data_IF_665445696529
#
_entry.id   IF_665445696529
#
_cell.length_a   1.000
_cell.length_b   1.000
_cell.length_c   1.000
_cell.angle_alpha   90.00
_cell.angle_beta   90.00
_cell.angle_gamma   90.00
#
_symmetry.space_group_name_H-M   'P 1'
#
loop_
_entity.id
_entity.type
_entity.pdbx_description
1 polymer ?
#
# COMPACT_ATOMS: atom_id res chain seq x y z
N UNK A 1 6.82 10.62 1.81
CA UNK A 1 5.41 10.16 1.78
C UNK A 1 4.43 11.29 2.58
N UNK A 2 3.39 10.99 1.63
CA UNK A 2 2.06 12.70 2.23
C UNK A 2 0.94 11.28 1.87
N UNK A 3 0.04 12.04 3.00
CA UNK A 3 -1.32 11.11 3.22
C UNK A 3 -2.17 11.98 3.57
N UNK A 4 -3.23 11.70 3.13
CA UNK A 4 -4.70 12.74 3.05
C UNK A 4 -6.16 12.13 3.16
N UNK A 5 -7.08 12.94 3.95
CA UNK A 5 -8.68 12.19 3.14
C UNK A 5 -9.05 12.11 1.73
N UNK A 6 -9.53 11.27 1.20
CA UNK A 6 -9.64 10.67 -0.27
C UNK A 6 -11.10 11.80 -0.43
N UNK A 7 -11.29 12.24 -1.76
CA UNK A 7 -12.58 13.44 -2.01
C UNK A 7 -13.72 12.18 -2.15
N UNK A 8 -13.57 11.17 -2.37
CA UNK A 8 -14.58 10.36 -2.91
C UNK A 8 -15.23 10.27 -4.38
N UNK A 9 -14.63 11.53 -5.15
CA UNK A 9 -15.70 11.34 -6.63
C UNK A 9 -15.32 10.53 -7.36
N UNK A 10 -15.53 10.15 -8.38
CA UNK A 10 -16.07 9.05 -9.21
C UNK A 10 -15.29 9.81 -10.81
N UNK A 11 -13.67 10.32 -10.98
CA UNK A 11 -12.67 10.81 -11.61
C UNK A 11 -11.99 9.97 -12.16
N UNK A 12 -10.66 9.91 -12.49
CA UNK A 12 -9.78 9.26 -13.22
C UNK A 12 -8.66 8.85 -11.63
N UNK A 13 -8.83 7.86 -11.51
CA UNK A 13 -8.11 7.46 -10.16
C UNK A 13 -6.78 7.40 -9.76
N UNK A 14 -5.99 8.29 -10.98
CA UNK A 14 -4.64 8.60 -11.04
C UNK A 14 -4.42 10.02 -10.52
N UNK A 15 -5.93 10.65 -10.52
CA UNK A 15 -5.69 12.05 -10.32
C UNK A 15 -5.38 11.89 -8.55
N UNK A 16 -4.97 13.37 -7.90
CA UNK A 16 -4.38 13.52 -6.36
C UNK A 16 -5.64 12.90 -5.15
N UNK A 17 -7.13 13.61 -5.68
CA UNK A 17 -8.25 12.80 -5.21
C UNK A 17 -8.52 13.78 -4.07
N UNK A 18 -7.67 14.42 -3.85
CA UNK A 18 -7.48 15.76 -2.28
C UNK A 18 -8.78 16.09 -2.21
N UNK A 19 -9.03 16.16 -1.06
CA UNK A 19 -10.10 16.89 -0.26
C UNK A 19 -9.75 18.34 -0.59
N UNK A 20 -11.14 19.64 -1.09
CA UNK A 20 -10.60 21.10 -0.37
C UNK A 20 -11.92 21.31 0.25
N UNK A 21 -11.28 21.94 1.35
CA UNK A 21 -9.94 22.21 2.13
C UNK A 21 -9.02 20.64 2.01
N UNK A 22 -7.86 21.01 2.22
CA UNK A 22 -7.44 19.55 2.36
C UNK A 22 -7.33 19.06 3.90
N UNK A 23 -7.42 17.79 3.83
CA UNK A 23 -7.66 17.17 5.26
C UNK A 23 -6.06 15.96 5.72
N UNK A 24 -5.01 16.70 5.29
CA UNK A 24 -4.10 15.70 5.91
C UNK A 24 -3.64 14.69 6.77
N UNK A 25 -3.32 13.81 6.60
CA UNK A 25 -3.54 12.24 7.58
C UNK A 25 -1.83 11.93 8.21
N UNK A 26 -1.44 12.00 9.22
CA UNK A 26 -0.04 11.91 9.78
C UNK A 26 0.42 10.51 10.24
N UNK A 27 1.54 10.63 10.31
CA UNK A 27 1.90 9.16 9.94
C UNK A 27 1.51 8.32 11.62
N UNK A 28 1.31 9.22 12.58
CA UNK A 28 0.47 8.33 14.01
C UNK A 28 -0.77 7.81 13.50
N UNK A 29 -1.25 8.86 12.59
CA UNK A 29 -3.02 7.92 12.35
C UNK A 29 -2.58 7.08 11.61
N UNK A 30 -1.89 6.95 10.53
CA UNK A 30 -1.91 6.08 9.50
C UNK A 30 -1.17 5.09 10.95
N UNK A 31 -0.21 4.61 11.59
CA UNK A 31 0.41 3.66 12.21
C UNK A 31 -1.22 3.09 13.22
N UNK A 32 -2.20 4.40 13.83
CA UNK A 32 -3.08 3.77 14.72
C UNK A 32 -4.17 2.88 13.62
N UNK A 33 -3.66 2.71 12.34
CA UNK A 33 -4.38 1.90 11.57
C UNK A 33 -3.12 1.29 10.80
N UNK A 34 -2.99 0.97 11.63
CA UNK A 34 -1.73 -0.72 11.79
C UNK A 34 -0.73 -0.08 10.06
N UNK A 35 -0.57 0.90 9.70
CA UNK A 35 0.35 1.36 8.49
C UNK A 35 1.79 1.40 9.52
N UNK A 36 3.06 0.79 8.12
CA UNK A 36 4.01 1.48 8.79
C UNK A 36 4.77 2.00 7.61
N UNK A 37 5.56 2.83 8.05
CA UNK A 37 6.00 3.42 7.12
C UNK A 37 8.27 4.21 7.75
N UNK A 38 8.81 3.94 6.41
CA UNK A 38 10.35 4.09 6.51
C UNK A 38 10.86 5.40 5.57
N UNK A 39 11.57 6.38 5.58
CA UNK A 39 12.25 6.99 4.49
C UNK A 39 13.21 6.61 4.55
N UNK A 40 13.83 5.75 3.73
CA UNK A 40 15.03 5.26 2.76
C UNK A 40 16.05 6.41 2.25
N UNK A 41 16.90 6.43 2.77
CA UNK A 41 17.91 6.81 2.20
C UNK A 41 19.00 6.24 1.22
N UNK A 42 19.11 7.39 0.14
CA UNK A 42 20.11 6.67 -0.55
C UNK A 42 21.33 6.29 -0.72
N UNK A 43 22.22 6.32 0.52
CA UNK A 43 23.42 6.29 1.31
C UNK A 43 22.87 5.04 1.88
N UNK A 44 23.62 3.77 1.56
CA UNK A 44 22.93 2.24 2.05
C UNK A 44 21.63 1.49 1.90
N UNK A 45 20.57 1.95 0.69
CA UNK A 45 19.54 1.55 0.67
C UNK A 45 19.40 0.14 0.98
N UNK A 46 20.10 -0.20 0.87
CA UNK A 46 20.21 -1.85 0.80
C UNK A 46 20.02 -2.58 1.77
N UNK A 47 21.17 -1.69 2.91
CA UNK A 47 21.56 -2.14 3.80
C UNK A 47 20.13 -1.91 5.19
N UNK A 48 19.47 -0.67 4.49
CA UNK A 48 18.82 0.00 5.11
C UNK A 48 17.26 -0.89 5.33
N UNK A 49 16.74 -1.81 4.05
CA UNK A 49 15.87 -2.79 3.88
C UNK A 49 16.19 -3.91 4.45
N UNK A 50 17.67 -4.50 4.06
CA UNK A 50 18.06 -5.61 5.04
C UNK A 50 17.89 -5.55 6.60
N UNK A 51 18.35 -4.41 7.13
CA UNK A 51 17.43 -4.08 8.77
C UNK A 51 16.19 -4.35 9.14
N UNK A 52 15.40 -3.82 7.95
CA UNK A 52 13.91 -3.60 8.51
C UNK A 52 13.77 -5.11 7.95
N UNK A 53 13.82 -6.01 7.34
CA UNK A 53 13.86 -7.65 6.59
C UNK A 53 13.97 -8.53 7.96
N UNK A 54 15.22 -7.95 8.64
CA UNK A 54 15.96 -8.62 9.78
C UNK A 54 14.97 -8.37 10.94
N UNK A 55 14.77 -7.33 11.50
CA UNK A 55 13.68 -6.77 12.29
C UNK A 55 12.49 -7.38 12.40
N UNK A 56 12.34 -7.68 11.25
CA UNK A 56 10.57 -7.97 10.85
C UNK A 56 10.16 -9.41 10.59
N UNK A 57 11.27 -10.35 10.29
CA UNK A 57 11.54 -11.36 9.89
C UNK A 57 11.15 -11.43 8.36
N UNK A 58 11.19 -11.00 7.69
CA UNK A 58 10.83 -11.10 5.88
C UNK A 58 12.35 -11.93 5.46
N UNK A 59 11.63 -12.85 4.42
CA UNK A 59 12.71 -14.18 4.33
C UNK A 59 13.02 -13.70 2.54
N UNK A 60 11.73 -13.20 2.22
CA UNK A 60 11.83 -13.62 0.28
C UNK A 60 11.86 -11.81 0.14
N UNK A 61 11.98 -11.60 -1.25
CA UNK A 61 11.76 -10.19 -2.13
C UNK A 61 12.12 -10.37 -3.64
N UNK A 62 11.15 -9.46 -4.39
CA UNK A 62 11.46 -9.93 -5.39
C UNK A 62 10.88 -8.20 -6.09
N UNK A 63 10.79 -8.12 -7.42
CA UNK A 63 10.61 -6.14 -7.91
C UNK A 63 9.61 -6.61 -8.84
N UNK A 64 8.86 -5.70 -9.02
CA UNK A 64 7.95 -5.64 -10.32
C UNK A 64 7.98 -4.02 -10.63
N UNK A 65 7.91 -3.87 -11.97
CA UNK A 65 7.46 -2.78 -12.37
C UNK A 65 6.20 -2.77 -13.13
N UNK A 66 4.98 -1.71 -12.39
CA UNK A 66 3.92 -1.60 -13.31
C UNK A 66 4.31 -0.20 -14.16
N UNK A 67 3.92 -0.42 -15.17
CA UNK A 67 4.19 -0.01 -16.56
C UNK A 67 2.78 -0.43 -17.81
N UNK A 68 2.88 0.22 -18.51
CA UNK A 68 2.65 -0.37 -20.00
C UNK A 68 3.53 -1.28 -20.06
N UNK A 69 4.98 -0.74 -20.53
CA UNK A 69 6.32 -1.70 -21.03
C UNK A 69 6.89 -3.04 -19.93
N UNK A 70 6.37 -3.27 -18.84
CA UNK A 70 6.64 -3.96 -17.53
C UNK A 70 5.57 -4.53 -17.54
N UNK A 71 4.45 -4.59 -17.66
CA UNK A 71 3.08 -5.47 -17.96
C UNK A 71 2.23 -5.63 -19.15
N UNK A 72 2.83 -5.36 -20.14
CA UNK A 72 2.46 -5.38 -21.83
C UNK A 72 1.07 -5.68 -21.77
N UNK A 73 0.45 -6.91 -22.25
CA UNK A 73 -0.84 -6.68 -22.35
C UNK A 73 -1.69 -6.87 -21.27
N UNK A 74 -1.33 -7.19 -19.94
CA UNK A 74 -1.79 -7.48 -19.18
C UNK A 74 -1.90 -5.90 -18.12
N UNK A 75 -1.35 -4.78 -18.12
CA UNK A 75 -1.46 -4.17 -17.76
C UNK A 75 -2.79 -3.23 -17.65
N UNK A 76 -3.92 -3.31 -18.46
CA UNK A 76 -5.41 -2.38 -17.89
C UNK A 76 -6.18 -3.05 -16.90
N UNK A 77 -5.89 -4.64 -17.47
CA UNK A 77 -6.41 -5.90 -16.27
C UNK A 77 -5.90 -6.12 -14.59
N UNK A 78 -4.65 -5.35 -15.01
CA UNK A 78 -3.92 -5.34 -13.85
C UNK A 78 -4.05 -4.08 -12.43
N UNK A 79 -3.95 -2.87 -13.61
CA UNK A 79 -4.79 -1.50 -12.75
C UNK A 79 -5.92 -1.58 -12.31
N UNK A 80 -6.58 -2.63 -12.71
CA UNK A 80 -7.93 -2.91 -12.72
C UNK A 80 -8.02 -3.50 -10.95
N UNK A 81 -7.67 -4.47 -11.31
CA UNK A 81 -7.28 -5.80 -10.01
C UNK A 81 -6.90 -5.09 -8.92
N UNK A 82 -5.50 -4.23 -8.95
CA UNK A 82 -5.07 -3.86 -7.90
C UNK A 82 -5.89 -1.85 -7.53
N UNK A 83 -6.74 -1.43 -8.13
CA UNK A 83 -7.61 -0.57 -7.86
C UNK A 83 -8.87 -0.95 -7.12
N UNK A 84 -9.44 -2.40 -7.40
CA UNK A 84 -10.31 -2.87 -6.51
C UNK A 84 -10.44 -2.83 -5.25
N UNK A 85 -11.02 -2.77 -4.35
CA UNK A 85 -11.18 -3.04 -2.72
C UNK A 85 -10.63 -4.10 -2.43
N UNK A 86 -9.77 -4.76 -0.95
CA UNK A 86 -9.27 -6.09 -1.31
C UNK A 86 -8.87 -5.83 -0.54
N UNK A 87 -8.44 -7.06 0.21
CA UNK A 87 -7.48 -7.27 1.53
C UNK A 87 -6.71 -8.27 1.23
N UNK A 88 -5.56 -8.74 1.80
CA UNK A 88 -4.68 -9.94 2.10
C UNK A 88 -4.72 -10.48 3.29
N UNK A 89 -4.10 -11.90 3.66
CA UNK A 89 -4.19 -12.13 4.54
C UNK A 89 -2.56 -12.49 5.11
N UNK A 90 -1.84 -11.48 4.81
CA UNK A 90 -0.29 -11.25 5.16
C UNK A 90 -0.42 -10.06 4.50
N UNK A 91 0.59 -9.33 5.26
CA UNK A 91 1.24 -7.69 4.94
C UNK A 91 1.48 -7.65 3.68
N UNK A 92 1.01 -6.35 3.35
CA UNK A 92 1.44 -5.82 1.65
C UNK A 92 2.88 -4.95 2.30
N UNK A 93 3.82 -5.29 1.58
CA UNK A 93 5.50 -4.51 2.42
C UNK A 93 5.91 -4.08 0.51
N UNK A 94 6.17 -2.91 0.56
CA UNK A 94 6.75 -2.79 -0.66
C UNK A 94 7.80 -1.39 0.01
N UNK A 95 8.76 -1.57 -0.99
CA UNK A 95 9.44 -0.60 -0.95
C UNK A 95 9.83 -0.08 -2.24
N UNK A 96 9.27 1.60 -2.19
CA UNK A 96 9.35 1.97 -3.66
C UNK A 96 10.85 2.30 -4.54
N UNK A 97 11.32 1.80 -5.76
CA UNK A 97 12.35 2.29 -6.17
C UNK A 97 12.36 2.99 -7.40
N UNK A 98 11.54 3.46 -7.85
CA UNK A 98 11.37 4.39 -8.75
C UNK A 98 9.87 4.62 -8.85
N UNK A 99 9.86 6.04 -9.58
CA UNK A 99 8.63 6.66 -10.13
C UNK A 99 7.31 6.84 -8.52
N UNK A 100 6.25 6.73 -9.38
CA UNK A 100 5.27 7.21 -8.04
C UNK A 100 4.10 6.65 -8.43
N UNK A 101 3.32 6.63 -6.83
CA UNK A 101 1.87 6.32 -6.97
C UNK A 101 0.93 6.51 -5.70
N UNK A 102 -0.05 5.66 -5.75
CA UNK A 102 -1.09 5.72 -4.52
C UNK A 102 -1.71 4.53 -4.11
N UNK A 103 -1.36 4.46 -2.73
CA UNK A 103 -1.87 3.49 -1.84
C UNK A 103 -3.18 4.41 -1.24
N UNK A 104 -4.56 3.79 -1.41
CA UNK A 104 -5.52 3.90 -0.42
C UNK A 104 -6.22 3.11 0.35
N UNK A 105 -6.20 3.37 1.73
CA UNK A 105 -6.32 2.26 2.86
C UNK A 105 -7.82 2.80 3.75
N UNK A 106 -8.30 1.93 3.82
CA UNK A 106 -9.69 2.42 5.35
C UNK A 106 -9.03 2.23 6.19
N UNK A 107 -9.61 3.77 7.04
CA UNK A 107 -8.52 3.49 8.03
C UNK A 107 -10.21 3.36 9.38
N UNK A 108 -9.87 3.59 10.33
CA UNK A 108 -10.95 3.02 11.48
C UNK A 108 -12.49 3.36 11.73
N UNK A 109 -12.31 4.69 10.74
CA UNK A 109 -13.70 5.19 10.53
C UNK A 109 -14.45 4.89 9.08
N UNK A 110 -13.74 3.94 8.40
CA UNK A 110 -14.56 3.48 6.99
C UNK A 110 -13.99 4.47 6.15
N UNK A 111 -13.30 5.78 6.10
CA UNK A 111 -12.78 6.45 5.30
C UNK A 111 -11.71 6.00 4.55
N UNK A 112 -11.88 7.04 2.96
CA UNK A 112 -10.55 6.46 2.34
C UNK A 112 -9.49 7.25 3.08
N UNK A 113 -8.12 6.62 3.11
CA UNK A 113 -7.26 7.90 3.13
C UNK A 113 -5.97 7.26 1.89
N UNK A 114 -5.85 8.68 1.41
CA UNK A 114 -4.81 7.77 -0.09
C UNK A 114 -3.09 8.08 0.55
N UNK A 115 -2.52 7.94 0.53
CA UNK A 115 -0.99 7.33 0.90
C UNK A 115 -0.24 7.85 -0.90
N UNK A 116 0.18 9.14 -0.83
CA UNK A 116 1.02 9.42 -2.01
C UNK A 116 2.90 8.48 -1.45
N UNK A 117 2.91 7.53 -2.24
CA UNK A 117 4.48 7.40 -2.27
C UNK A 117 5.17 7.52 -3.38
N UNK A 118 6.41 7.39 -3.03
CA UNK A 118 7.67 8.07 -3.98
C UNK A 118 9.00 6.92 -3.73
N UNK A 119 10.49 6.90 -5.06
CA UNK A 119 11.14 6.37 -4.57
C UNK A 119 11.57 7.01 -3.18
N UNK A 120 12.10 5.80 -2.82
CA UNK A 120 12.86 6.24 -1.22
C UNK A 120 11.54 5.52 0.36
N UNK A 121 10.91 5.41 -0.47
CA UNK A 121 9.33 5.16 0.73
C UNK A 121 9.47 3.59 0.32
N UNK A 122 9.53 3.23 1.89
CA UNK A 122 8.89 1.90 2.24
C UNK A 122 7.89 1.51 3.03
N UNK A 123 6.56 1.66 2.55
CA UNK A 123 5.51 1.05 3.29
C UNK A 123 5.16 -0.61 3.67
N UNK A 124 4.39 -0.66 4.53
CA UNK A 124 3.81 -1.63 5.23
C UNK A 124 2.32 -1.49 5.68
N UNK A 125 1.77 -2.30 4.92
CA UNK A 125 -0.37 -2.52 5.29
C UNK A 125 -0.28 -3.67 5.58
N UNK A 126 -0.94 -3.85 6.81
CA UNK A 126 -1.16 -4.88 8.15
C UNK A 126 -1.92 -5.60 6.91
N UNK A 127 -1.90 -7.08 7.63
CA UNK A 127 -2.98 -8.60 6.76
C UNK A 127 -4.54 -7.72 7.17
N UNK A 128 -5.01 -8.14 6.46
CA UNK A 128 -6.58 -7.69 6.59
C UNK A 128 -7.03 -6.03 6.75
N UNK A 129 -6.21 -5.29 6.21
CA UNK A 129 -6.54 -3.71 6.12
C UNK A 129 -7.23 -3.64 4.79
N UNK A 130 -8.72 -3.26 4.30
CA UNK A 130 -8.72 -2.74 3.11
C UNK A 130 -8.63 -2.21 2.43
N UNK A 131 -7.46 -1.89 1.08
CA UNK A 131 -6.83 -1.33 0.51
C UNK A 131 -7.31 -1.35 -1.00
N UNK A 132 -6.52 -0.55 -1.71
CA UNK A 132 -5.79 -0.37 -3.07
C UNK A 132 -5.32 0.36 -3.47
N UNK A 133 -4.10 0.31 -4.88
CA UNK A 133 -3.34 0.65 -5.41
C UNK A 133 -3.65 1.17 -6.71
N UNK A 134 -3.23 2.37 -6.86
CA UNK A 134 -3.14 3.08 -8.29
C UNK A 134 -1.95 3.36 -8.59
N UNK A 135 -1.60 3.64 -10.20
CA UNK A 135 -0.22 4.70 -10.31
C UNK A 135 -1.29 6.08 -10.50
N UNK A 136 0.11 7.00 -10.68
CA UNK A 136 -0.80 8.31 -10.71
C UNK A 136 -0.59 8.48 -12.19
N UNK A 137 -0.59 9.64 -12.56
CA UNK A 137 -0.56 10.07 -14.60
C UNK A 137 0.89 10.09 -15.07
N UNK A 138 1.51 9.67 -14.19
CA UNK A 138 3.00 9.28 -15.05
C UNK A 138 2.89 7.91 -15.45
N UNK A 139 1.75 6.88 -14.59
CA UNK A 139 2.14 5.59 -15.18
C UNK A 139 3.17 4.94 -14.87
N UNK A 140 3.87 5.15 -14.14
CA UNK A 140 4.90 3.98 -14.01
C UNK A 140 5.43 4.17 -12.62
N UNK A 141 5.63 2.89 -11.66
CA UNK A 141 6.09 2.53 -10.50
C UNK A 141 7.29 1.15 -10.60
N UNK A 142 8.22 1.20 -9.63
CA UNK A 142 8.67 0.29 -9.49
C UNK A 142 9.53 0.07 -8.29
N UNK A 143 9.02 -1.04 -7.45
CA UNK A 143 8.84 -1.37 -5.96
C UNK A 143 9.49 -2.95 -6.10
N UNK A 144 10.18 -2.79 -4.70
CA UNK A 144 10.89 -4.49 -4.38
C UNK A 144 9.46 -4.67 -3.38
N UNK A 145 8.97 -6.09 -3.88
CA UNK A 145 7.97 -6.47 -2.83
C UNK A 145 8.83 -7.58 -1.73
N UNK A 146 8.44 -7.27 -0.37
CA UNK A 146 9.22 -7.96 0.35
C UNK A 146 8.17 -9.25 1.25
N UNK A 147 8.60 -9.95 1.92
CA UNK A 147 7.39 -11.15 2.03
C UNK A 147 8.23 -12.17 3.25
N UNK A 148 6.85 -12.39 4.13
CA UNK A 148 7.33 -13.30 5.44
C UNK A 148 7.81 -14.63 5.23
N UNK A 149 6.87 -15.22 4.07
CA UNK A 149 6.90 -16.56 3.92
C UNK A 149 6.58 -16.79 2.58
N UNK A 150 6.47 -18.02 1.92
CA UNK A 150 6.07 -17.84 0.35
C UNK A 150 4.40 -16.78 -0.17
N UNK A 151 4.76 -16.08 -0.74
CA UNK A 151 3.71 -14.96 -1.25
C UNK A 151 2.11 -15.23 -1.69
N UNK A 152 1.60 -15.18 -1.49
CA UNK A 152 0.16 -15.43 -1.05
C UNK A 152 -0.52 -14.40 -2.04
N UNK A 153 -0.67 -14.11 -3.19
CA UNK A 153 -0.90 -13.11 -3.96
C UNK A 153 -2.03 -12.90 -4.67
N UNK A 154 -3.56 -13.81 -3.68
CA UNK A 154 -4.73 -13.69 -3.80
C UNK A 154 -5.24 -12.71 -3.49
N UNK A 155 -5.76 -11.49 -4.02
CA UNK A 155 -6.69 -10.43 -3.47
C UNK A 155 -7.72 -10.96 -3.05
N UNK A 156 -8.38 -10.60 -1.80
CA UNK A 156 -10.12 -10.96 -1.57
C UNK A 156 -10.79 -9.50 -1.13
N UNK A 157 -11.48 -9.47 -2.52
CA UNK A 157 -12.41 -8.46 -2.45
C UNK A 157 -13.16 -8.23 -1.20
N UNK A 158 -13.77 -7.14 -1.22
CA UNK A 158 -15.02 -6.93 -0.26
C UNK A 158 -16.43 -6.94 -0.68
N UNK A 159 -16.98 -7.95 0.20
CA UNK A 159 -17.05 -7.78 1.72
C UNK A 159 -16.35 -9.22 2.57
N UNK A 160 -15.21 -9.13 2.96
CA UNK A 160 -14.76 -10.18 3.96
C UNK A 160 -14.22 -10.08 4.87
N UNK A 161 -15.76 -9.41 5.81
CA UNK A 161 -15.57 -9.45 7.39
C UNK A 161 -15.39 -10.27 7.89
N UNK A 162 -16.13 -11.65 7.73
CA UNK A 162 -15.52 -12.96 8.78
C UNK A 162 -14.88 -13.60 8.59
N UNK A 163 -13.62 -13.31 7.66
CA UNK A 163 -12.41 -13.24 7.68
C UNK A 163 -12.01 -13.92 8.79
N UNK A 164 -11.04 -14.48 9.61
CA UNK A 164 -10.16 -14.95 10.29
C UNK A 164 -8.84 -13.52 10.63
N UNK A 165 -8.55 -13.35 9.38
CA UNK A 165 -7.21 -12.10 9.33
C UNK A 165 -8.04 -10.44 9.30
N UNK A 166 -9.28 -10.73 8.58
CA UNK A 166 -10.06 -9.44 8.97
C UNK A 166 -10.37 -9.42 10.62
N UNK A 167 -11.32 -10.22 11.35
CA UNK A 167 -11.56 -10.23 12.91
C UNK A 167 -10.18 -9.84 13.25
N UNK A 168 -9.11 -10.35 13.16
CA UNK A 168 -7.55 -10.06 13.92
C UNK A 168 -7.32 -8.89 13.40
N UNK A 169 -7.18 -8.14 12.48
CA UNK A 169 -7.15 -6.79 12.23
C UNK A 169 -7.53 -6.07 13.05
N UNK A 170 -9.34 -6.16 13.11
CA UNK A 170 -9.85 -5.09 13.63
C UNK A 170 -9.91 -5.37 15.51
N UNK A 171 -9.71 -6.23 15.85
CA UNK A 171 -9.28 -6.28 17.12
C UNK A 171 -7.95 -5.65 17.97
N UNK A 172 -7.21 -5.28 16.58
CA UNK A 172 -5.79 -4.84 16.74
C UNK A 172 -5.96 -3.36 17.08
N UNK A 173 -6.61 -3.11 16.00
CA UNK A 173 -6.75 -1.49 15.67
C UNK A 173 -7.68 -1.07 16.33
N UNK A 174 -8.68 -1.69 17.18
CA UNK A 174 -9.78 -0.97 18.39
C UNK A 174 -9.22 -1.12 19.71
N UNK A 175 -7.71 -1.99 20.03
CA UNK A 175 -7.34 -1.96 21.06
C UNK A 175 -6.51 -0.91 21.16
N UNK A 176 -6.22 0.40 20.45
CA UNK A 176 -5.21 0.77 20.19
C UNK A 176 -5.86 2.12 19.92
#
# INVERSE_FOLDING_TARGET
>A
MRAYLYDNLDTDCREPHEQNPSVPVSVEELEASGVLYWRLKDENFEDQIDKICADRNYKNRDQITVSKQGLGELFDAKIKTFFAEHLHEDEEIRAILEGTGYFDIRDKQDRWVRIKVEAGDLIVLPAGIYHRFTLDSNNYLKAMRLFKEDPVWTPLNRPCDEYPYRKAYLNVIEAN
#
